data_IF_654665696788
#
_entry.id   IF_654665696788
#
_cell.length_a   1.000
_cell.length_b   1.000
_cell.length_c   1.000
_cell.angle_alpha   90.00
_cell.angle_beta   90.00
_cell.angle_gamma   90.00
#
_symmetry.space_group_name_H-M   'P 1'
#
loop_
_entity.id
_entity.type
_entity.pdbx_description
1 polymer ?
#
# COMPACT_ATOMS: atom_id res chain seq x y z
N UNK A 1 3.22 -26.22 -9.58
CA UNK A 1 2.59 -25.10 -9.92
C UNK A 1 2.25 -24.18 -8.82
N UNK A 2 2.44 -23.06 -8.41
CA UNK A 2 1.86 -22.45 -7.72
C UNK A 2 0.57 -22.20 -8.17
N UNK A 3 -0.64 -21.79 -7.37
CA UNK A 3 -1.65 -21.55 -7.45
C UNK A 3 -2.16 -19.91 -6.92
N UNK A 4 -2.20 -19.17 -7.93
CA UNK A 4 -2.63 -17.82 -7.77
C UNK A 4 -3.54 -17.89 -7.19
N UNK A 5 -4.29 -17.78 -6.13
CA UNK A 5 -6.10 -17.77 -5.64
C UNK A 5 -6.42 -16.23 -5.46
N UNK A 6 -5.97 -15.39 -4.99
CA UNK A 6 -6.00 -14.02 -4.52
C UNK A 6 -5.96 -12.95 -4.86
N UNK A 7 -4.94 -13.30 -5.97
CA UNK A 7 -4.07 -12.17 -6.73
C UNK A 7 -4.20 -12.32 -8.15
N UNK A 8 -3.72 -11.09 -9.07
CA UNK A 8 -3.94 -11.30 -10.52
C UNK A 8 -2.91 -10.34 -10.91
N UNK A 9 -2.64 -10.59 -12.40
CA UNK A 9 -1.57 -9.88 -13.05
C UNK A 9 -1.89 -8.24 -12.40
N UNK A 10 -0.91 -7.75 -12.61
CA UNK A 10 -0.54 -6.41 -12.47
C UNK A 10 0.45 -5.94 -13.87
N UNK A 11 -0.59 -5.16 -14.44
CA UNK A 11 -0.32 -4.59 -15.80
C UNK A 11 0.49 -3.13 -15.52
N UNK A 12 0.73 -2.42 -14.43
CA UNK A 12 1.29 -1.23 -14.84
C UNK A 12 2.48 -1.03 -14.26
N UNK A 13 3.33 -0.10 -14.87
CA UNK A 13 4.48 0.41 -14.90
C UNK A 13 4.50 0.29 -12.92
N UNK A 14 5.71 -0.12 -12.58
CA UNK A 14 6.33 -0.12 -11.07
C UNK A 14 7.41 0.73 -10.94
N UNK A 15 7.55 1.56 -9.94
CA UNK A 15 9.05 2.14 -10.14
C UNK A 15 10.29 1.08 -9.93
N UNK A 16 11.39 2.12 -10.42
CA UNK A 16 12.31 0.92 -10.75
C UNK A 16 13.02 0.09 -10.08
N UNK A 17 12.94 0.65 -8.76
CA UNK A 17 13.06 -0.78 -7.33
C UNK A 17 12.69 -1.76 -7.30
N UNK A 18 11.04 -1.09 -7.59
CA UNK A 18 10.27 -2.23 -7.55
C UNK A 18 9.75 -3.82 -8.38
N UNK A 19 10.32 -2.93 -9.87
CA UNK A 19 10.22 -3.59 -11.29
C UNK A 19 11.79 -4.22 -11.48
N UNK A 20 12.60 -4.07 -10.96
CA UNK A 20 13.97 -4.72 -11.20
C UNK A 20 14.55 -5.82 -10.07
N UNK A 21 13.84 -5.65 -9.10
CA UNK A 21 14.72 -6.87 -7.99
C UNK A 21 13.39 -8.51 -8.04
N UNK A 22 12.72 -8.80 -9.32
CA UNK A 22 12.54 -9.73 -9.53
C UNK A 22 11.87 -9.86 -11.17
N UNK A 23 12.39 -11.82 -10.98
CA UNK A 23 11.89 -11.80 -12.68
C UNK A 23 10.72 -12.46 -12.54
N UNK A 24 9.85 -12.42 -11.19
CA UNK A 24 8.19 -12.82 -11.38
C UNK A 24 7.40 -12.20 -12.00
N UNK A 25 6.27 -12.18 -12.15
CA UNK A 25 5.44 -11.28 -12.78
C UNK A 25 4.96 -10.82 -11.40
N UNK A 26 4.85 -9.73 -11.67
CA UNK A 26 4.11 -8.72 -10.85
C UNK A 26 2.78 -8.74 -10.56
N UNK A 27 2.23 -8.87 -9.61
CA UNK A 27 0.58 -9.30 -9.27
C UNK A 27 -0.05 -8.61 -7.85
N UNK A 28 -1.34 -8.03 -8.21
CA UNK A 28 -1.99 -7.37 -7.42
C UNK A 28 -3.09 -8.45 -6.76
N UNK A 29 -3.48 -7.90 -5.26
CA UNK A 29 -4.51 -8.69 -4.49
C UNK A 29 -5.65 -8.17 -5.16
N UNK A 30 -6.51 -8.92 -5.49
CA UNK A 30 -8.54 -8.85 -5.96
C UNK A 30 -8.99 -8.19 -4.48
N UNK A 31 -8.61 -8.05 -3.46
CA UNK A 31 -9.10 -7.68 -2.29
C UNK A 31 -8.20 -6.44 -2.02
N UNK A 32 -8.05 -5.40 -2.81
CA UNK A 32 -7.76 -3.89 -3.01
C UNK A 32 -8.68 -3.12 -2.25
N UNK A 33 -9.74 -3.42 -2.60
CA UNK A 33 -10.74 -2.30 -2.05
C UNK A 33 -11.37 -2.59 -0.89
N UNK A 34 -11.21 -3.72 -0.39
CA UNK A 34 -10.86 -3.79 0.96
C UNK A 34 -9.76 -3.65 1.97
N UNK A 35 -8.56 -3.37 1.11
CA UNK A 35 -7.69 -2.71 2.08
C UNK A 35 -7.50 -1.59 2.32
N UNK A 36 -8.33 -0.68 1.01
CA UNK A 36 -8.46 0.80 1.04
C UNK A 36 -9.16 1.27 2.03
N UNK A 37 -9.89 0.33 2.16
CA UNK A 37 -11.58 0.68 3.04
C UNK A 37 -10.99 0.32 4.53
N UNK A 38 -10.29 -0.86 4.74
CA UNK A 38 -9.75 -0.45 6.00
C UNK A 38 -8.62 0.64 6.11
N UNK A 39 -8.28 1.00 5.73
CA UNK A 39 -7.10 1.73 5.57
C UNK A 39 -7.68 3.44 5.80
N UNK A 40 -9.19 3.49 5.14
CA UNK A 40 -9.57 4.89 5.51
C UNK A 40 -10.39 4.80 6.75
N UNK A 41 -10.90 3.55 6.99
CA UNK A 41 -11.23 3.74 8.06
C UNK A 41 -9.69 4.10 9.82
N UNK A 42 -9.62 3.72 9.40
CA UNK A 42 -7.92 4.02 10.19
C UNK A 42 -8.26 5.38 10.31
N UNK A 43 -7.72 5.80 9.54
CA UNK A 43 -7.77 7.35 8.76
C UNK A 43 -8.54 8.37 9.57
N UNK A 44 -9.76 8.11 9.48
CA UNK A 44 -11.12 8.55 9.92
C UNK A 44 -10.80 8.33 11.58
N UNK A 45 -10.68 7.27 11.98
CA UNK A 45 -10.23 7.23 13.46
C UNK A 45 -9.20 7.94 14.08
N UNK A 46 -8.10 7.63 13.31
CA UNK A 46 -6.80 8.22 13.80
C UNK A 46 -7.28 10.18 13.91
N UNK A 47 -8.21 10.82 12.42
CA UNK A 47 -8.29 11.92 12.97
C UNK A 47 -9.07 12.79 13.89
N UNK A 48 -10.19 11.81 14.35
CA UNK A 48 -11.31 12.21 15.10
C UNK A 48 -10.24 12.29 17.06
N UNK A 49 -9.45 11.45 16.82
CA UNK A 49 -8.42 11.28 18.04
C UNK A 49 -7.21 12.37 17.92
N UNK A 50 -7.24 13.04 17.31
CA UNK A 50 -6.05 14.12 16.79
C UNK A 50 -4.88 13.05 16.42
N UNK A 51 -4.96 12.42 16.02
CA UNK A 51 -3.65 11.46 15.64
C UNK A 51 -3.17 11.71 14.11
N UNK A 52 -1.51 12.08 13.99
CA UNK A 52 -0.83 11.95 12.90
C UNK A 52 -1.64 11.14 11.53
N UNK A 53 -2.17 11.47 10.33
CA UNK A 53 -2.82 10.66 9.48
C UNK A 53 -1.68 10.43 8.20
N UNK A 54 -1.07 11.33 8.35
CA UNK A 54 0.06 11.69 6.71
C UNK A 54 1.62 11.58 7.54
N UNK A 55 2.25 10.94 6.62
CA UNK A 55 4.00 11.12 7.40
C UNK A 55 4.30 12.35 7.47
N UNK A 56 5.48 12.51 8.14
CA UNK A 56 6.20 14.04 8.63
C UNK A 56 6.27 14.50 7.11
N UNK A 57 6.65 14.15 6.41
CA UNK A 57 6.72 14.93 4.65
C UNK A 57 5.30 15.51 4.13
N UNK A 58 4.86 15.13 5.32
CA UNK A 58 3.24 15.52 4.72
C UNK A 58 2.28 14.57 3.54
N UNK A 59 3.18 14.00 2.79
CA UNK A 59 2.69 12.87 1.86
C UNK A 59 1.35 12.05 2.30
N UNK A 60 0.13 12.36 1.32
CA UNK A 60 -0.86 11.58 1.87
C UNK A 60 -1.18 10.43 1.08
N UNK A 61 -0.76 9.15 1.29
CA UNK A 61 -0.74 8.15 1.32
C UNK A 61 -1.55 6.92 1.77
N UNK A 62 -2.06 7.13 2.64
CA UNK A 62 -3.62 6.58 3.32
C UNK A 62 -4.94 6.76 3.35
N UNK A 63 -5.54 5.30 3.20
CA UNK A 63 -6.78 5.50 2.98
C UNK A 63 -6.92 5.74 1.33
N UNK A 64 -7.91 6.07 0.88
CA UNK A 64 -8.30 6.45 -0.50
C UNK A 64 -7.26 7.37 -1.43
N UNK A 65 -6.41 7.91 -1.06
CA UNK A 65 -5.28 8.88 -1.54
C UNK A 65 -4.85 7.45 -2.72
N UNK A 66 -4.38 7.00 -2.87
CA UNK A 66 -3.51 5.86 -4.12
C UNK A 66 -5.10 5.33 -4.65
N UNK A 67 -4.82 4.49 -6.10
CA UNK A 67 -5.47 3.64 -6.72
C UNK A 67 -5.61 2.61 -6.29
N UNK A 68 -4.18 2.38 -5.27
CA UNK A 68 -3.83 0.92 -4.57
C UNK A 68 -3.25 1.13 -3.25
N UNK A 69 -3.17 0.45 -2.59
CA UNK A 69 -2.68 0.18 -1.21
C UNK A 69 -1.33 -0.84 -1.39
N UNK A 70 -0.66 -0.38 -0.27
CA UNK A 70 0.77 -1.09 -0.65
C UNK A 70 0.41 -2.12 -0.16
N UNK A 71 -0.02 -2.87 0.67
CA UNK A 71 -0.25 -4.61 1.06
C UNK A 71 -0.88 -5.56 -0.05
N UNK A 72 -1.49 -4.78 -1.01
CA UNK A 72 -2.38 -4.87 -2.48
C UNK A 72 -1.14 -6.03 -3.46
N UNK A 73 -0.34 -5.01 -3.54
CA UNK A 73 1.26 -5.14 -4.50
C UNK A 73 2.39 -5.97 -3.72
N UNK A 74 2.41 -5.61 -2.23
CA UNK A 74 3.96 -6.48 -1.74
C UNK A 74 3.12 -7.68 -1.10
N UNK A 75 2.06 -8.29 -0.50
CA UNK A 75 1.84 -9.57 -0.32
C UNK A 75 0.35 -9.60 -1.33
N UNK A 76 0.32 -9.49 -2.44
CA UNK A 76 -0.83 -10.65 -3.28
C UNK A 76 -1.75 -11.11 -3.46
N UNK A 77 -0.82 -12.18 -2.15
CA UNK A 77 -1.96 -13.28 -2.07
C UNK A 77 -2.37 -13.51 -0.45
N UNK A 78 -1.95 -12.31 -0.06
CA UNK A 78 -2.86 -12.51 1.36
C UNK A 78 -4.25 -12.78 1.72
N UNK A 79 -4.39 -13.65 2.75
CA UNK A 79 -5.55 -14.09 2.53
C UNK A 79 -6.52 -13.03 2.95
N UNK A 80 -8.09 -13.42 2.74
CA UNK A 80 -8.79 -12.19 2.97
C UNK A 80 -9.05 -11.97 4.14
N UNK A 81 -9.07 -12.90 5.12
CA UNK A 81 -9.67 -12.26 6.75
C UNK A 81 -8.01 -11.73 7.72
N UNK A 82 -6.78 -11.75 6.63
CA UNK A 82 -5.70 -10.96 7.30
C UNK A 82 -5.27 -9.47 6.63
N UNK A 83 -6.04 -9.22 5.72
CA UNK A 83 -5.89 -8.34 5.03
C UNK A 83 -6.41 -7.10 6.06
N UNK A 84 -6.83 -6.87 6.72
CA UNK A 84 -7.47 -5.97 7.77
C UNK A 84 -6.02 -5.91 9.06
N UNK A 85 -5.69 -6.64 9.12
CA UNK A 85 -4.49 -6.44 10.14
C UNK A 85 -3.15 -5.99 9.65
N UNK A 86 -2.73 -6.69 8.18
CA UNK A 86 -2.01 -6.28 7.41
C UNK A 86 -1.77 -4.60 6.77
N UNK A 87 -2.83 -4.27 6.49
CA UNK A 87 -3.09 -2.59 6.89
C UNK A 87 -3.17 -2.21 7.85
N UNK A 88 -3.53 -1.97 8.50
CA UNK A 88 -3.53 -1.60 9.92
C UNK A 88 -2.22 -1.01 10.50
N UNK A 89 -1.02 -2.60 10.11
CA UNK A 89 0.17 -2.87 10.60
C UNK A 89 1.21 -1.92 9.90
N UNK A 90 0.93 -1.73 8.48
CA UNK A 90 1.38 -1.18 7.16
C UNK A 90 1.20 0.18 7.52
N UNK A 91 0.11 0.77 7.58
CA UNK A 91 -0.74 2.07 7.92
C UNK A 91 0.48 3.05 8.92
N UNK A 92 0.35 2.02 10.49
CA UNK A 92 0.82 2.16 11.21
C UNK A 92 2.57 2.93 11.21
N UNK A 93 3.47 1.88 10.73
CA UNK A 93 4.24 1.98 10.11
C UNK A 93 4.52 3.38 9.58
N UNK A 94 4.07 3.32 8.78
CA UNK A 94 4.11 4.54 7.45
C UNK A 94 3.93 6.06 7.77
N UNK A 95 3.27 5.95 8.92
CA UNK A 95 3.02 7.08 9.85
C UNK A 95 4.02 7.51 10.52
N UNK A 96 4.48 6.48 11.51
CA UNK A 96 5.73 6.92 12.36
C UNK A 96 7.05 6.52 11.06
N UNK A 97 7.20 5.97 10.65
CA UNK A 97 8.25 5.87 9.71
C UNK A 97 8.19 6.39 8.54
N UNK A 98 8.97 7.40 8.55
CA UNK A 98 9.07 8.09 6.81
C UNK A 98 9.64 7.48 5.75
N UNK A 99 10.90 6.55 6.55
CA UNK A 99 11.26 6.04 5.14
C UNK A 99 10.40 4.48 4.46
N UNK A 100 9.87 3.94 5.62
CA UNK A 100 8.68 3.08 5.00
C UNK A 100 7.59 3.69 4.26
N UNK A 101 7.16 4.93 4.57
CA UNK A 101 5.93 5.81 3.63
C UNK A 101 6.41 6.23 2.38
N UNK A 102 7.91 6.77 2.24
CA UNK A 102 8.30 6.83 0.93
C UNK A 102 8.19 5.81 -0.10
N UNK A 103 9.20 4.57 0.50
CA UNK A 103 8.51 3.05 -0.13
C UNK A 103 7.31 2.55 -0.54
N UNK A 104 6.43 2.75 0.23
CA UNK A 104 4.98 2.24 0.06
C UNK A 104 4.12 3.57 -0.86
N UNK A 105 4.59 4.42 -0.90
CA UNK A 105 4.06 5.96 -1.92
C UNK A 105 4.84 5.42 -2.97
N UNK A 106 6.03 5.60 -3.51
CA UNK A 106 6.64 4.93 -4.80
C UNK A 106 5.88 3.87 -4.68
N UNK A 107 5.41 2.61 -4.46
CA UNK A 107 5.08 1.97 -5.05
C UNK A 107 3.30 1.63 -5.66
N UNK A 108 2.84 2.70 -4.96
CA UNK A 108 1.38 3.00 -5.38
C UNK A 108 1.37 4.28 -6.46
N UNK A 109 2.17 4.76 -6.63
CA UNK A 109 1.82 6.21 -7.35
C UNK A 109 3.37 6.38 -8.31
N UNK A 110 3.43 5.74 -8.77
CA UNK A 110 4.88 5.70 -9.46
C UNK A 110 5.02 7.13 -10.24
N UNK A 111 4.21 7.85 -10.57
CA UNK A 111 4.27 9.05 -11.28
C UNK A 111 5.01 10.50 -10.51
N UNK A 112 5.08 10.11 -9.14
CA UNK A 112 5.02 11.34 -8.34
C UNK A 112 6.60 11.33 -7.77
N UNK A 113 7.30 11.15 -8.56
CA UNK A 113 8.51 11.82 -8.31
C UNK A 113 8.89 13.06 -7.84
N UNK A 114 9.02 12.84 -6.00
CA UNK A 114 9.23 14.36 -5.67
C UNK A 114 10.64 14.90 -5.99
N UNK A 115 10.56 15.93 -7.08
CA UNK A 115 11.73 16.49 -7.25
C UNK A 115 12.47 16.97 -6.13
N UNK A 116 13.50 16.96 -5.92
CA UNK A 116 14.85 17.23 -4.80
C UNK A 116 14.58 18.72 -5.27
#
# INVERSE_FOLDING_TARGET
MSTFVYSQSYDQELPAWAANTTSLPIRISKHNSIAKQVSQKLVDTWKSAGLPTQSVEGEEYLGDASPNHGISITIPEALPQRISSAVKLLDMLCVFDTELCKIAIMVISPGKQTKR
#
